data_IF_925293753772
#
_entry.id   IF_925293753772
#
_cell.length_a   1.000
_cell.length_b   1.000
_cell.length_c   1.000
_cell.angle_alpha   90.00
_cell.angle_beta   90.00
_cell.angle_gamma   90.00
#
_symmetry.space_group_name_H-M   'P 1'
#
loop_
_entity.id
_entity.type
_entity.pdbx_description
1 polymer ?
#
# COMPACT_ATOMS: atom_id res chain seq x y z
N UNK A 1 13.88 -0.87 41.83
CA UNK A 1 12.95 -1.84 40.72
C UNK A 1 11.87 -1.45 39.32
N UNK A 2 11.41 -0.74 40.81
CA UNK A 2 9.78 -0.28 39.85
C UNK A 2 10.03 0.64 38.91
N UNK A 3 10.93 2.01 39.27
CA UNK A 3 11.20 2.92 38.55
C UNK A 3 11.57 2.53 36.89
N UNK A 4 12.43 1.33 36.42
CA UNK A 4 12.97 0.75 35.35
C UNK A 4 12.06 0.53 34.57
N UNK A 5 10.79 -0.66 35.20
CA UNK A 5 9.89 -1.43 34.45
C UNK A 5 9.16 0.21 33.94
N UNK A 6 8.58 1.02 34.64
CA UNK A 6 7.80 1.83 34.14
C UNK A 6 8.35 2.54 32.73
N UNK A 7 9.79 2.86 33.03
CA UNK A 7 10.72 4.10 31.82
C UNK A 7 10.48 2.98 30.65
N UNK A 8 10.63 1.81 31.01
CA UNK A 8 11.01 0.39 29.67
C UNK A 8 9.72 0.46 28.82
N UNK A 9 8.51 0.47 29.62
CA UNK A 9 7.18 0.41 29.01
C UNK A 9 6.90 1.87 28.25
N UNK A 10 7.09 3.07 28.82
CA UNK A 10 6.91 4.35 27.70
C UNK A 10 8.00 4.09 26.17
N UNK A 11 8.97 3.36 26.75
CA UNK A 11 9.94 3.85 25.25
C UNK A 11 9.95 2.86 24.70
N UNK A 12 8.72 1.26 24.66
CA UNK A 12 8.39 0.94 24.09
C UNK A 12 7.11 1.07 23.28
N UNK A 13 6.25 1.73 23.83
CA UNK A 13 4.99 2.69 23.58
C UNK A 13 5.58 3.24 22.40
N UNK A 14 6.08 4.43 22.52
CA UNK A 14 6.55 5.61 21.89
C UNK A 14 6.87 4.88 20.70
N UNK A 15 7.84 3.92 20.61
CA UNK A 15 8.59 3.43 19.56
C UNK A 15 7.32 2.23 18.78
N UNK A 16 6.50 1.64 19.63
CA UNK A 16 5.65 1.20 18.76
C UNK A 16 4.41 2.25 18.07
N UNK A 17 3.96 3.60 18.48
CA UNK A 17 3.85 4.51 18.09
C UNK A 17 3.99 5.53 16.29
N UNK A 18 5.65 5.50 16.98
CA UNK A 18 6.49 5.91 15.61
C UNK A 18 6.21 4.88 14.60
N UNK A 19 6.89 3.71 14.69
CA UNK A 19 6.62 2.90 13.73
C UNK A 19 5.58 2.92 12.82
N UNK A 20 4.48 2.46 13.72
CA UNK A 20 2.85 2.65 12.92
C UNK A 20 2.69 3.95 12.13
N UNK A 21 2.95 4.67 12.74
CA UNK A 21 2.68 5.88 11.60
C UNK A 21 3.78 5.92 10.33
N UNK A 22 5.02 5.67 10.50
CA UNK A 22 5.68 5.29 9.33
C UNK A 22 5.45 4.28 8.59
N UNK A 23 5.03 3.45 8.63
CA UNK A 23 3.90 2.58 8.11
C UNK A 23 2.72 3.08 7.66
N UNK A 24 2.07 3.55 8.05
CA UNK A 24 1.30 4.25 7.67
C UNK A 24 1.23 4.99 6.18
N UNK A 25 2.10 6.00 6.53
CA UNK A 25 2.82 6.94 5.41
C UNK A 25 3.60 5.57 4.33
N UNK A 26 4.54 5.10 4.39
CA UNK A 26 4.78 3.63 3.38
C UNK A 26 4.04 3.45 2.86
N UNK A 27 3.03 2.82 3.40
CA UNK A 27 1.47 2.16 2.91
C UNK A 27 0.60 3.04 1.92
N UNK A 28 0.07 4.22 2.00
CA UNK A 28 -0.40 5.17 1.90
C UNK A 28 0.20 5.79 0.32
N UNK A 29 1.77 5.68 0.57
CA UNK A 29 3.09 6.00 -0.65
C UNK A 29 2.92 5.41 -1.79
N UNK A 30 3.07 3.40 -1.33
CA UNK A 30 2.82 2.60 -2.37
C UNK A 30 1.41 2.06 -2.80
N UNK A 31 0.76 3.03 -1.95
CA UNK A 31 -0.74 2.54 -2.55
C UNK A 31 -1.36 3.61 -3.91
N UNK A 32 -0.86 4.75 -3.68
CA UNK A 32 -0.56 6.35 -4.89
C UNK A 32 0.26 6.12 -5.90
N UNK A 33 1.19 5.40 -5.68
CA UNK A 33 2.60 5.29 -6.31
C UNK A 33 2.70 5.06 -7.97
N UNK A 34 2.60 6.17 -9.13
CA UNK A 34 2.40 5.82 -10.31
C UNK A 34 3.66 4.92 -10.71
N UNK A 35 4.28 4.28 -9.82
CA UNK A 35 6.41 3.89 -10.46
C UNK A 35 5.92 2.27 -10.24
N UNK A 36 4.78 1.45 -10.23
CA UNK A 36 5.13 0.14 -9.85
C UNK A 36 5.93 -0.67 -11.29
N UNK A 37 6.04 -0.52 -12.44
CA UNK A 37 6.57 -0.73 -13.84
C UNK A 37 6.66 0.11 -14.26
N UNK A 38 7.78 0.45 -14.47
CA UNK A 38 8.59 1.31 -15.73
C UNK A 38 9.12 0.94 -17.12
N UNK A 39 9.37 1.41 -17.49
CA UNK A 39 9.68 0.60 -19.57
C UNK A 39 11.24 1.27 -19.02
N UNK A 40 12.04 0.39 -19.94
CA UNK A 40 13.46 1.17 -20.07
C UNK A 40 13.91 1.95 -21.52
N UNK A 41 13.91 3.07 -21.37
CA UNK A 41 14.02 4.20 -22.05
C UNK A 41 14.60 3.83 -23.84
N UNK A 42 15.31 2.97 -23.81
CA UNK A 42 16.01 2.09 -25.25
C UNK A 42 14.72 1.15 -25.70
N UNK A 43 14.05 0.44 -25.19
CA UNK A 43 12.81 -0.45 -25.40
C UNK A 43 11.38 0.21 -25.63
N UNK A 44 11.44 1.51 -25.65
CA UNK A 44 10.05 1.72 -24.98
C UNK A 44 9.27 1.46 -26.34
N UNK A 45 8.29 0.90 -26.36
CA UNK A 45 7.28 0.34 -27.59
C UNK A 45 6.35 1.51 -27.30
N UNK A 46 6.05 2.69 -27.28
CA UNK A 46 4.64 3.22 -26.06
C UNK A 46 4.53 3.19 -25.00
N UNK A 47 5.01 1.98 -24.18
CA UNK A 47 4.33 1.98 -22.35
C UNK A 47 5.72 2.50 -21.56
N UNK A 48 5.43 3.24 -21.05
CA UNK A 48 6.28 4.85 -20.21
C UNK A 48 6.02 3.98 -18.53
N UNK A 49 5.01 3.52 -18.19
CA UNK A 49 4.65 3.58 -16.60
C UNK A 49 3.45 2.66 -16.11
N UNK A 50 3.68 2.35 -15.27
CA UNK A 50 1.92 1.79 -14.68
C UNK A 50 2.24 1.87 -13.01
N UNK A 51 1.14 2.74 -12.68
CA UNK A 51 1.00 2.46 -10.93
C UNK A 51 0.45 1.31 -10.53
N UNK A 52 -0.37 1.75 -9.56
CA UNK A 52 -1.60 0.51 -9.29
C UNK A 52 -2.57 1.00 -9.61
N UNK A 53 -3.35 2.46 -9.89
CA UNK A 53 -4.44 2.35 -10.38
C UNK A 53 -4.20 3.42 -12.12
N UNK A 54 -3.29 4.08 -12.26
CA UNK A 54 -2.74 4.58 -13.35
C UNK A 54 -2.16 3.88 -14.56
N UNK A 55 -2.14 3.66 -15.64
CA UNK A 55 -1.22 3.41 -16.93
C UNK A 55 -1.03 4.67 -17.61
N UNK A 56 0.49 5.04 -18.19
CA UNK A 56 0.79 6.22 -19.07
C UNK A 56 1.01 5.42 -20.10
N UNK A 57 0.59 5.70 -21.65
CA UNK A 57 1.46 5.25 -22.55
C UNK A 57 1.74 6.70 -23.57
N UNK A 58 2.32 6.46 -24.12
CA UNK A 58 2.92 7.20 -25.64
C UNK A 58 2.79 6.49 -26.86
N UNK A 59 1.76 6.68 -27.94
CA UNK A 59 1.81 5.98 -29.07
C UNK A 59 1.92 4.64 -28.90
N UNK A 60 1.48 3.99 -27.74
CA UNK A 60 1.52 2.40 -27.72
C UNK A 60 0.45 1.91 -28.50
N UNK A 61 1.15 0.88 -29.88
CA UNK A 61 0.03 0.21 -30.23
C UNK A 61 0.02 -1.69 -29.78
N UNK A 62 -1.15 -1.78 -29.22
CA UNK A 62 -0.92 -3.34 -28.82
C UNK A 62 -1.46 -4.07 -30.09
N UNK A 63 -0.78 -5.17 -30.42
CA UNK A 63 -0.48 -6.34 -31.26
C UNK A 63 -1.89 -7.00 -31.55
N UNK A 64 -2.60 -7.38 -30.44
CA UNK A 64 -3.50 -7.98 -30.27
C UNK A 64 -4.77 -7.14 -30.58
N UNK A 65 -4.64 -6.13 -30.81
CA UNK A 65 -6.07 -5.31 -30.61
C UNK A 65 -6.55 -5.07 -32.23
N UNK A 66 -7.57 -5.84 -32.46
CA UNK A 66 -7.82 -5.72 -34.14
C UNK A 66 -8.41 -4.56 -34.35
N UNK A 67 -8.71 -3.04 -33.62
CA UNK A 67 -8.53 -1.79 -33.95
C UNK A 67 -7.16 -0.86 -34.00
N UNK A 68 -6.36 -1.77 -33.74
CA UNK A 68 -5.15 -1.24 -33.62
C UNK A 68 -4.70 0.17 -33.63
N UNK A 69 -5.61 0.52 -32.02
CA UNK A 69 -5.50 1.97 -31.74
C UNK A 69 -4.04 2.14 -31.53
N UNK A 70 -3.50 3.37 -31.25
CA UNK A 70 -2.36 3.98 -30.18
C UNK A 70 -3.36 4.72 -29.36
N UNK A 71 -3.04 3.94 -28.38
CA UNK A 71 -3.03 4.31 -26.82
C UNK A 71 -1.88 5.62 -26.66
N UNK A 72 -2.76 6.57 -26.18
CA UNK A 72 -2.18 7.85 -25.04
C UNK A 72 -2.42 8.29 -24.64
N UNK A 73 -1.45 9.08 -23.44
CA UNK A 73 -1.87 10.06 -22.19
C UNK A 73 -1.74 8.51 -20.97
N UNK A 74 -1.98 9.77 -19.92
CA UNK A 74 -1.92 8.53 -18.64
C UNK A 74 -3.48 8.33 -17.63
N UNK A 75 -4.04 7.67 -17.94
CA UNK A 75 -5.35 7.07 -17.49
C UNK A 75 -5.46 5.97 -16.54
N UNK A 76 -6.82 6.22 -15.75
CA UNK A 76 -7.09 4.97 -14.85
C UNK A 76 -7.05 3.92 -15.52
N UNK A 77 -6.53 2.52 -14.81
CA UNK A 77 -6.53 1.52 -15.47
C UNK A 77 -7.82 0.52 -15.99
N UNK A 78 -8.90 0.49 -15.00
CA UNK A 78 -10.29 0.32 -15.16
C UNK A 78 -11.09 1.50 -16.55
N UNK A 79 -10.35 1.87 -16.97
CA UNK A 79 -10.99 2.82 -18.21
C UNK A 79 -11.93 1.93 -19.02
N UNK A 80 -12.87 2.29 -19.61
CA UNK A 80 -13.79 1.96 -20.86
C UNK A 80 -12.38 1.39 -21.63
N UNK A 81 -11.58 2.49 -22.37
CA UNK A 81 -10.90 2.19 -23.89
C UNK A 81 -10.54 1.11 -23.70
N UNK A 82 -9.74 0.59 -22.00
CA UNK A 82 -8.45 -0.42 -22.14
C UNK A 82 -9.00 -1.69 -21.98
N UNK A 83 -10.25 -1.52 -22.78
CA UNK A 83 -11.48 -3.06 -21.87
C UNK A 83 -10.67 -4.23 -22.50
N UNK A 84 -9.89 -4.15 -23.64
CA UNK A 84 -9.68 -5.49 -24.66
C UNK A 84 -7.87 -5.84 -23.74
N UNK A 85 -7.08 -4.33 -23.58
CA UNK A 85 -5.89 -5.00 -23.20
C UNK A 85 -5.67 -5.13 -21.78
N UNK A 86 -7.31 -4.95 -20.39
CA UNK A 86 -7.16 -4.93 -19.54
C UNK A 86 -6.60 -6.01 -18.96
N UNK A 87 -6.81 -7.11 -19.45
CA UNK A 87 -5.95 -8.58 -19.09
C UNK A 87 -4.42 -8.47 -18.55
N UNK A 88 -4.10 -7.73 -19.90
CA UNK A 88 -2.59 -7.93 -19.91
C UNK A 88 -2.02 -6.81 -19.29
N UNK A 89 -2.75 -5.75 -19.21
CA UNK A 89 -2.07 -4.70 -17.61
C UNK A 89 -2.76 -4.68 -16.63
N UNK A 90 -3.68 -5.49 -16.26
CA UNK A 90 -3.86 -5.68 -15.05
C UNK A 90 -3.96 -7.31 -14.54
N UNK A 91 -2.64 -8.31 -14.73
CA UNK A 91 -3.04 -10.07 -14.55
C UNK A 91 -2.73 -10.20 -13.33
N UNK A 92 -3.69 -11.05 -12.87
CA UNK A 92 -4.06 -12.05 -11.65
C UNK A 92 -3.35 -11.43 -10.21
N UNK A 93 -1.89 -11.45 -10.79
CA UNK A 93 -1.01 -11.42 -9.20
C UNK A 93 -0.86 -9.85 -9.23
N UNK A 94 -1.16 -8.98 -10.05
CA UNK A 94 -0.88 -7.49 -9.71
C UNK A 94 -2.61 -6.86 -8.93
N UNK A 95 -3.82 -7.76 -9.59
CA UNK A 95 -4.76 -8.00 -9.07
C UNK A 95 -4.98 -8.44 -7.45
N UNK A 96 -4.11 -9.23 -7.32
CA UNK A 96 -3.78 -9.33 -5.84
C UNK A 96 -3.35 -8.52 -4.98
N UNK A 97 -2.55 -8.29 -5.55
CA UNK A 97 -1.72 -6.58 -4.95
C UNK A 97 -2.57 -5.31 -4.62
N UNK A 98 -3.30 -4.96 -5.40
CA UNK A 98 -4.49 -3.63 -5.45
C UNK A 98 -5.44 -4.51 -4.26
N UNK A 99 -5.73 -6.04 -4.46
CA UNK A 99 -6.48 -5.84 -3.10
C UNK A 99 -5.96 -5.95 -1.80
N UNK A 100 -4.46 -6.43 -2.03
CA UNK A 100 -3.94 -6.90 -0.40
C UNK A 100 -4.00 -5.45 -0.15
N UNK A 101 -3.00 -4.37 -0.82
CA UNK A 101 -2.96 -3.07 -0.58
C UNK A 101 -4.17 -2.42 0.10
N UNK A 102 -5.44 -2.69 -0.39
CA UNK A 102 -6.50 -2.04 0.22
C UNK A 102 -7.07 -2.30 1.30
N UNK A 103 -6.75 -3.36 2.23
CA UNK A 103 -6.71 -4.40 2.96
C UNK A 103 -5.82 -3.94 4.22
N UNK A 104 -5.03 -3.91 4.03
CA UNK A 104 -3.05 -3.22 4.53
C UNK A 104 -3.75 -1.65 4.94
N UNK A 105 -4.13 -0.87 3.96
CA UNK A 105 -4.35 0.76 4.65
C UNK A 105 -5.72 0.44 5.19
N UNK A 106 -6.98 -0.34 4.70
CA UNK A 106 -7.77 -0.44 6.13
C UNK A 106 -7.23 -0.37 7.64
N UNK A 107 -6.51 -1.84 7.49
CA UNK A 107 -5.89 -2.31 8.97
C UNK A 107 -4.99 -1.80 9.35
N UNK A 108 -3.90 -0.52 8.68
CA UNK A 108 -3.33 0.44 9.35
C UNK A 108 -4.29 1.72 9.94
N UNK A 109 -5.11 2.23 8.93
CA UNK A 109 -6.24 3.15 9.65
C UNK A 109 -7.10 2.67 10.94
N UNK A 110 -7.25 1.49 11.24
CA UNK A 110 -7.70 0.75 12.03
C UNK A 110 -6.85 0.62 13.02
N UNK A 111 -5.77 0.44 12.98
CA UNK A 111 -4.75 0.18 14.15
C UNK A 111 -4.55 1.85 14.18
N UNK A 112 -4.46 2.82 13.77
CA UNK A 112 -4.25 4.26 14.51
C UNK A 112 -5.11 4.34 15.26
N UNK A 113 -6.24 4.05 14.68
CA UNK A 113 -7.88 4.69 15.25
C UNK A 113 -7.80 3.96 16.57
N UNK A 114 -7.26 2.72 16.86
CA UNK A 114 -6.98 2.15 18.21
C UNK A 114 -5.76 2.68 18.78
N UNK A 115 -4.89 3.26 18.65
CA UNK A 115 -3.88 3.83 19.26
C UNK A 115 -3.98 5.42 19.87
N UNK A 116 -5.19 5.87 18.83
CA UNK A 116 -5.26 7.27 19.74
C UNK A 116 -6.68 7.20 20.42
N UNK A 117 -7.47 6.48 20.60
CA UNK A 117 -8.57 5.59 21.06
C UNK A 117 -8.02 5.61 22.78
N UNK A 118 -6.66 4.70 22.35
CA UNK A 118 -6.23 4.45 23.85
C UNK A 118 -5.42 5.28 24.43
N UNK A 119 -4.28 6.50 23.54
CA UNK A 119 -4.04 7.23 24.57
C UNK A 119 -5.08 8.37 24.79
N UNK A 120 -6.70 8.71 24.05
CA UNK A 120 -7.54 9.06 25.18
C UNK A 120 -8.25 8.66 26.41
N UNK A 121 -8.11 7.09 26.09
CA UNK A 121 -8.47 6.57 27.38
C UNK A 121 -7.18 6.48 28.54
N UNK A 122 -5.95 6.64 28.43
CA UNK A 122 -4.90 6.62 29.21
C UNK A 122 -4.97 8.31 29.63
N UNK A 123 -5.63 9.55 29.46
CA UNK A 123 -5.46 10.53 29.80
C UNK A 123 -6.68 10.82 30.85
N UNK A 124 -7.85 9.62 30.52
CA UNK A 124 -9.34 9.59 30.98
C UNK A 124 -9.38 7.91 32.06
N UNK A 125 -8.44 7.79 32.69
CA UNK A 125 -8.97 6.43 33.76
C UNK A 125 -9.40 5.20 33.41
N UNK A 126 -8.68 4.15 33.09
CA UNK A 126 -8.57 2.55 32.93
C UNK A 126 -7.49 1.90 32.24
N UNK A 127 -7.01 0.98 32.54
CA UNK A 127 -6.19 0.30 31.66
C UNK A 127 -6.62 -0.93 31.70
N UNK A 128 -7.28 -1.23 30.52
CA UNK A 128 -7.41 -2.15 29.47
C UNK A 128 -5.87 -2.93 28.57
N UNK A 129 -5.20 -4.03 28.64
CA UNK A 129 -4.66 -4.14 27.85
C UNK A 129 -4.73 -4.28 26.30
N UNK A 130 -3.84 -3.28 25.74
CA UNK A 130 -4.40 -3.24 24.15
C UNK A 130 -3.03 -3.48 23.27
N UNK A 131 -2.45 -4.29 24.24
CA UNK A 131 -0.98 -4.50 23.48
C UNK A 131 -0.98 -5.99 22.29
N UNK A 132 -1.79 -6.27 22.32
CA UNK A 132 -2.06 -8.16 22.03
C UNK A 132 -2.46 -7.68 20.44
N UNK A 133 -3.45 -6.68 20.63
CA UNK A 133 -3.65 -6.72 18.88
C UNK A 133 -3.61 -5.45 18.41
N UNK A 134 -2.47 -4.36 18.54
CA UNK A 134 -1.63 -4.00 17.52
C UNK A 134 -0.88 -4.46 17.37
N UNK A 135 0.35 -5.60 18.05
CA UNK A 135 1.11 -6.37 17.65
C UNK A 135 0.32 -7.41 16.77
N UNK A 136 -0.70 -8.07 17.28
CA UNK A 136 -0.85 -8.39 15.95
C UNK A 136 -1.26 -8.66 14.18
N UNK A 137 -1.31 -7.03 14.56
CA UNK A 137 -1.89 -6.35 13.07
C UNK A 137 -0.53 -5.55 12.13
N UNK A 138 0.09 -5.64 12.81
CA UNK A 138 1.55 -5.05 12.59
C UNK A 138 2.51 -6.02 12.01
N UNK A 139 1.94 -7.25 12.39
CA UNK A 139 3.07 -8.49 11.57
C UNK A 139 2.92 -8.95 10.46
N UNK A 140 1.38 -8.80 10.16
CA UNK A 140 1.02 -9.10 9.01
C UNK A 140 1.18 -8.19 8.06
N UNK A 141 1.32 -6.96 8.08
CA UNK A 141 2.15 -5.77 7.40
C UNK A 141 3.47 -6.25 7.16
N UNK A 142 4.19 -6.61 7.87
CA UNK A 142 5.53 -6.84 8.06
C UNK A 142 6.12 -8.24 6.81
N UNK A 143 5.42 -9.00 7.28
CA UNK A 143 5.50 -10.37 6.42
C UNK A 143 5.04 -9.74 4.31
N UNK A 144 4.68 -8.87 4.29
CA UNK A 144 4.00 -8.22 3.25
C UNK A 144 4.89 -7.55 2.33
N UNK A 145 5.60 -6.70 3.14
CA UNK A 145 6.84 -5.93 2.71
C UNK A 145 8.10 -6.51 2.31
N UNK A 146 8.01 -7.97 2.80
CA UNK A 146 9.09 -9.06 2.51
C UNK A 146 8.50 -9.82 1.05
N UNK A 147 6.80 -10.46 1.04
CA UNK A 147 6.39 -10.71 0.28
C UNK A 147 6.43 -10.29 -1.34
N UNK A 148 6.31 -8.85 -0.86
CA UNK A 148 6.12 -7.73 -2.27
C UNK A 148 7.22 -7.47 -2.93
N UNK A 149 8.74 -7.87 -2.30
CA UNK A 149 10.12 -7.55 -2.85
C UNK A 149 10.29 -8.92 -3.44
N UNK A 150 9.76 -9.73 -3.13
CA UNK A 150 10.61 -11.13 -4.03
C UNK A 150 9.77 -11.39 -5.56
#
# INVERSE_FOLDING_TARGET
MKLGTIRRKHISFSMAVTFSFLAAIFNIIGFVSPFWIVSKSESNLGFQRLGLWEVCFDQFIFPEDYVSKAYQGCWYIYYPEYKYIRFWLNPPWFYLVQILSIISLICNLAGLLMIILVLCEVYGTKERKPHFVVMGLQSVALLWTTLSHQ
#
